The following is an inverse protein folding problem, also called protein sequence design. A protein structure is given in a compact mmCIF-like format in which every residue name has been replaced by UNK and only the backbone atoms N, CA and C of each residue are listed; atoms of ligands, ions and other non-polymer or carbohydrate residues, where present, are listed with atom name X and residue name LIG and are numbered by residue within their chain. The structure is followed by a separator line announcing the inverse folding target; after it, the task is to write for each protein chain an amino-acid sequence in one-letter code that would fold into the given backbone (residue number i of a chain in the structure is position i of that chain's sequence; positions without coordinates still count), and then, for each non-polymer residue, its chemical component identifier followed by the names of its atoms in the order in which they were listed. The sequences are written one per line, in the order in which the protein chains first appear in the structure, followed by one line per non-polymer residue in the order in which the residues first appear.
data_IF_559171685451
#
_entry.id   IF_559171685451
#
_cell.length_a   1.000
_cell.length_b   1.000
_cell.length_c   1.000
_cell.angle_alpha   90.00
_cell.angle_beta   90.00
_cell.angle_gamma   90.00
#
_symmetry.space_group_name_H-M   'P 1'
#
loop_
_entity.id
_entity.type
_entity.pdbx_description
1 polymer ?
#
# COMPACT_ATOMS: atom_id res chain seq x y z
N UNK A 1 2.54 -27.58 42.93
CA UNK A 1 1.80 -26.52 42.68
C UNK A 1 0.90 -26.55 41.50
N UNK A 2 -0.78 -27.20 41.59
CA UNK A 2 -1.41 -27.45 40.83
C UNK A 2 -1.76 -26.37 39.65
N UNK A 3 -1.64 -26.44 38.92
CA UNK A 3 -2.24 -24.79 37.85
C UNK A 3 -3.60 -25.21 37.60
N UNK A 4 -4.58 -23.57 37.42
CA UNK A 4 -6.02 -23.92 37.48
C UNK A 4 -6.29 -24.39 35.75
N UNK A 5 -7.51 -24.94 35.78
CA UNK A 5 -8.22 -25.43 34.90
C UNK A 5 -7.73 -24.69 33.49
N UNK A 6 -8.28 -23.73 33.87
CA UNK A 6 -7.98 -23.04 32.09
C UNK A 6 -6.37 -22.86 31.91
N UNK A 7 -5.45 -22.98 32.57
CA UNK A 7 -4.21 -22.83 32.43
C UNK A 7 -3.65 -23.88 31.51
N UNK A 8 -4.21 -25.08 32.57
CA UNK A 8 -3.91 -26.79 31.75
C UNK A 8 -4.64 -26.39 30.35
N UNK A 9 -5.58 -25.88 30.11
CA UNK A 9 -6.24 -25.63 28.69
C UNK A 9 -5.13 -24.75 27.86
N UNK A 10 -5.10 -23.91 27.74
CA UNK A 10 -3.71 -23.32 27.51
C UNK A 10 -2.55 -23.72 27.02
N UNK A 11 -1.44 -24.22 27.97
CA UNK A 11 -0.50 -25.16 27.69
C UNK A 11 -1.26 -26.42 26.97
N UNK A 12 -1.84 -26.80 27.04
CA UNK A 12 -2.45 -27.92 25.76
C UNK A 12 -2.86 -27.81 24.99
N UNK A 13 -3.13 -26.55 24.39
CA UNK A 13 -3.70 -25.41 23.42
C UNK A 13 -1.98 -25.16 22.18
N UNK A 14 -1.16 -24.63 23.19
CA UNK A 14 0.32 -24.69 22.48
C UNK A 14 1.19 -25.71 22.81
N UNK A 15 0.90 -26.80 23.24
CA UNK A 15 1.79 -28.21 23.78
C UNK A 15 0.99 -29.36 22.72
N UNK A 16 0.06 -29.15 21.55
CA UNK A 16 -0.30 -29.62 20.46
C UNK A 16 1.46 -29.98 19.47
N UNK A 17 1.87 -30.72 20.03
CA UNK A 17 3.09 -31.42 18.62
C UNK A 17 2.19 -31.57 17.56
N UNK A 18 2.05 -30.88 16.67
CA UNK A 18 0.97 -31.61 15.34
C UNK A 18 2.31 -31.36 14.36
N UNK A 19 2.73 -33.29 13.63
CA UNK A 19 3.71 -33.62 13.39
C UNK A 19 3.69 -32.40 11.80
N UNK A 20 2.82 -31.82 11.62
CA UNK A 20 2.81 -31.46 9.75
C UNK A 20 2.58 -29.82 10.27
N UNK A 21 2.70 -29.02 11.36
CA UNK A 21 3.10 -28.03 11.94
C UNK A 21 4.64 -27.80 11.07
N UNK A 22 4.71 -26.86 10.49
CA UNK A 22 6.17 -26.11 9.87
C UNK A 22 7.00 -25.45 10.96
N UNK A 23 8.50 -26.26 11.33
CA UNK A 23 8.99 -25.68 12.23
C UNK A 23 8.95 -24.18 12.61
N UNK A 24 9.27 -23.86 13.18
CA UNK A 24 9.72 -22.55 13.96
C UNK A 24 10.42 -22.01 13.62
N UNK A 25 10.90 -21.14 12.17
CA UNK A 25 11.95 -20.47 11.55
C UNK A 25 12.44 -19.33 11.60
N UNK A 26 13.08 -18.88 12.56
CA UNK A 26 13.09 -17.52 13.53
C UNK A 26 13.46 -16.49 12.20
N UNK A 27 14.56 -17.32 11.18
CA UNK A 27 15.18 -16.08 10.08
C UNK A 27 14.34 -16.38 9.06
N UNK A 28 13.32 -16.98 8.79
CA UNK A 28 12.16 -16.59 7.98
C UNK A 28 11.40 -15.87 8.60
N UNK A 29 10.06 -15.42 10.32
CA UNK A 29 9.94 -14.89 10.56
C UNK A 29 10.37 -13.68 10.54
N UNK A 30 11.42 -13.07 11.00
CA UNK A 30 12.47 -11.99 11.16
C UNK A 30 12.47 -11.21 9.93
N UNK A 31 12.65 -12.21 8.60
CA UNK A 31 12.89 -11.87 7.29
C UNK A 31 11.27 -11.45 6.84
N UNK A 32 10.17 -12.28 6.92
CA UNK A 32 8.85 -11.71 6.59
C UNK A 32 8.38 -10.36 7.93
N UNK A 33 8.93 -9.68 8.72
CA UNK A 33 8.60 -9.04 9.43
C UNK A 33 8.97 -7.68 8.64
N UNK A 34 10.20 -7.79 8.56
CA UNK A 34 11.28 -6.82 8.35
C UNK A 34 10.57 -6.16 6.68
N UNK A 35 10.64 -7.25 5.86
CA UNK A 35 10.06 -7.51 4.27
C UNK A 35 8.27 -6.19 4.89
N UNK A 36 7.61 -7.13 5.80
CA UNK A 36 6.84 -5.95 6.24
C UNK A 36 6.62 -4.71 6.13
N UNK A 37 7.37 -4.45 7.12
CA UNK A 37 7.31 -2.64 7.60
C UNK A 37 8.10 -1.98 6.59
N UNK A 38 8.94 -2.86 5.72
CA UNK A 38 9.38 -1.90 4.72
C UNK A 38 8.32 -1.74 3.55
N UNK A 39 7.36 -2.67 3.05
CA UNK A 39 6.27 -2.69 2.62
C UNK A 39 5.55 -1.77 3.11
N UNK A 40 5.16 -1.68 4.22
CA UNK A 40 4.03 -0.10 5.06
C UNK A 40 4.67 0.65 4.66
N UNK A 41 5.78 0.97 4.59
CA UNK A 41 6.37 2.47 4.95
C UNK A 41 7.19 3.14 3.05
N UNK A 42 7.05 2.13 2.49
CA UNK A 42 7.03 2.49 1.09
C UNK A 42 5.74 2.71 0.64
N UNK A 43 4.18 1.85 0.97
CA UNK A 43 2.97 2.58 0.76
C UNK A 43 2.44 3.14 1.52
N UNK A 44 3.08 3.71 2.66
CA UNK A 44 2.91 4.72 3.53
C UNK A 44 3.14 6.56 2.66
N UNK A 45 4.60 5.86 1.88
CA UNK A 45 5.09 7.15 1.00
C UNK A 45 4.01 7.48 -0.32
N UNK A 46 4.10 6.64 -0.36
CA UNK A 46 3.19 6.32 -1.83
C UNK A 46 1.57 6.70 -1.70
N UNK A 47 1.41 6.94 -0.80
CA UNK A 47 -0.35 7.04 -0.43
C UNK A 47 0.19 8.82 0.10
N UNK A 48 1.17 9.21 0.60
CA UNK A 48 1.71 10.46 0.96
C UNK A 48 1.74 11.25 -0.34
N UNK A 49 2.45 10.58 -1.02
CA UNK A 49 3.26 11.49 -2.35
C UNK A 49 1.98 12.05 -3.10
N UNK A 50 1.06 10.57 -3.06
CA UNK A 50 0.06 11.18 -4.16
C UNK A 50 -1.37 11.92 -3.52
N UNK A 51 -1.69 11.98 -2.25
CA UNK A 51 -2.15 12.17 -1.77
C UNK A 51 -1.86 13.86 -1.06
N UNK A 52 -1.01 14.16 -0.42
CA UNK A 52 -0.37 14.89 0.12
C UNK A 52 0.32 15.86 -0.49
N UNK A 53 1.43 15.66 -0.96
CA UNK A 53 2.40 16.14 -1.43
C UNK A 53 2.28 16.92 -2.43
N UNK A 54 2.60 18.44 -2.23
CA UNK A 54 2.64 19.56 -2.95
C UNK A 54 0.66 19.50 -3.33
N UNK A 55 0.49 19.96 -2.26
CA UNK A 55 -1.23 19.57 -2.48
C UNK A 55 -1.92 18.36 -2.36
N UNK A 56 -1.35 17.07 -3.33
CA UNK A 56 -1.85 15.81 -3.70
C UNK A 56 -2.41 15.88 -5.39
N UNK A 57 -2.97 14.44 -5.69
CA UNK A 57 -3.40 14.16 -6.94
C UNK A 57 -4.89 15.06 -6.67
N UNK A 58 -6.04 14.93 -5.95
CA UNK A 58 -7.76 15.73 -5.33
C UNK A 58 -7.18 16.77 -5.86
N UNK A 59 -6.51 17.64 -5.47
CA UNK A 59 -6.46 19.04 -5.58
C UNK A 59 -6.41 19.66 -6.88
N UNK A 60 -6.07 18.74 -7.75
CA UNK A 60 -5.58 18.81 -9.35
C UNK A 60 -6.31 18.49 -10.58
N UNK A 61 -7.47 17.48 -10.16
CA UNK A 61 -8.18 17.17 -11.05
C UNK A 61 -9.34 17.87 -11.23
N UNK A 62 -9.99 19.09 -10.46
CA UNK A 62 -10.87 19.71 -10.64
C UNK A 62 -10.04 21.10 -11.42
N UNK A 63 -8.80 21.66 -11.17
CA UNK A 63 -8.61 22.38 -12.45
C UNK A 63 -8.18 21.76 -13.55
N UNK A 64 -7.36 20.30 -13.71
CA UNK A 64 -7.38 19.33 -15.26
C UNK A 64 -8.45 19.49 -15.87
N UNK A 65 -9.78 19.14 -14.96
CA UNK A 65 -11.00 18.99 -16.11
C UNK A 65 -11.50 20.01 -16.31
N UNK A 66 -11.52 21.68 -15.99
CA UNK A 66 -11.71 22.91 -16.25
C UNK A 66 -10.89 22.72 -17.51
N UNK A 67 -9.45 22.75 -17.53
CA UNK A 67 -8.64 23.05 -18.70
C UNK A 67 -8.71 22.23 -20.09
N UNK A 68 -9.48 21.01 -19.71
CA UNK A 68 -9.78 19.64 -20.12
C UNK A 68 -11.41 19.67 -20.92
N UNK A 69 -12.45 20.70 -20.61
CA UNK A 69 -13.44 20.73 -20.94
C UNK A 69 -14.37 21.82 -21.01
N UNK A 70 -13.31 22.99 -20.75
CA UNK A 70 -13.49 24.66 -20.78
C UNK A 70 -12.53 25.15 -21.47
N UNK A 71 -13.20 26.70 -21.51
CA UNK A 71 -12.09 27.62 -22.39
C UNK A 71 -10.74 28.43 -21.03
N UNK A 72 -10.83 27.30 -20.03
CA UNK A 72 -9.59 27.78 -19.00
C UNK A 72 -8.26 27.47 -19.58
N UNK A 73 -7.34 27.86 -19.19
CA UNK A 73 -6.03 27.23 -20.00
C UNK A 73 -5.13 26.83 -18.26
N UNK A 74 -4.42 26.42 -18.71
CA UNK A 74 -3.01 26.42 -17.29
C UNK A 74 -2.43 27.51 -16.70
N UNK A 75 -2.62 28.71 -17.45
CA UNK A 75 -2.29 30.06 -17.01
C UNK A 75 -3.02 30.42 -15.78
N UNK A 76 -4.66 30.13 -16.40
CA UNK A 76 -5.41 30.21 -15.18
C UNK A 76 -5.41 29.76 -13.89
N UNK A 77 -4.47 29.18 -13.65
CA UNK A 77 -4.43 27.93 -12.74
C UNK A 77 -2.91 28.41 -11.91
N UNK A 78 -1.87 29.29 -12.22
CA UNK A 78 -0.45 29.61 -12.23
C UNK A 78 0.06 29.15 -12.97
N UNK A 79 -0.01 28.08 -13.67
CA UNK A 79 1.19 27.95 -14.65
C UNK A 79 1.57 28.88 -15.66
N UNK A 80 3.16 29.29 -14.99
CA UNK A 80 4.03 30.06 -15.89
C UNK A 80 4.81 29.44 -16.29
N UNK A 81 5.38 27.96 -16.52
CA UNK A 81 6.24 27.99 -16.67
C UNK A 81 6.72 26.49 -16.05
N UNK A 82 8.32 25.84 -16.05
CA UNK A 82 9.28 24.82 -15.31
C UNK A 82 9.20 25.22 -13.87
N UNK A 83 9.61 26.62 -13.76
CA UNK A 83 9.91 26.53 -12.28
C UNK A 83 8.43 27.03 -11.38
N UNK A 84 7.48 27.29 -12.17
CA UNK A 84 6.28 27.95 -11.19
C UNK A 84 5.15 27.33 -12.11
N UNK A 85 4.39 26.15 -11.19
CA UNK A 85 3.62 25.36 -11.82
C UNK A 85 2.13 25.30 -10.94
N UNK A 86 2.15 26.56 -10.49
CA UNK A 86 1.05 26.58 -9.66
C UNK A 86 0.74 25.89 -8.71
N UNK A 87 -0.65 25.30 -9.23
CA UNK A 87 -1.33 24.28 -8.62
C UNK A 87 -1.18 23.01 -9.18
N UNK A 88 -0.59 22.97 -10.19
CA UNK A 88 -0.19 21.59 -10.65
C UNK A 88 1.71 21.05 -10.12
N UNK A 89 1.64 22.19 -9.37
CA UNK A 89 3.40 21.62 -8.54
C UNK A 89 3.15 20.00 -8.34
N UNK A 90 4.20 19.02 -8.47
CA UNK A 90 4.66 18.08 -8.02
C UNK A 90 3.31 17.01 -8.93
N UNK A 91 2.50 17.17 -9.99
CA UNK A 91 2.07 16.79 -10.59
C UNK A 91 2.91 15.49 -11.03
N UNK A 92 3.92 14.98 -11.24
CA UNK A 92 4.64 14.08 -12.16
C UNK A 92 4.95 13.05 -11.25
N UNK A 93 4.75 13.28 -9.91
CA UNK A 93 5.27 12.47 -8.07
C UNK A 93 4.12 11.72 -8.11
N UNK A 94 2.99 12.93 -8.03
CA UNK A 94 1.54 12.51 -7.63
C UNK A 94 0.89 11.20 -8.99
N UNK A 95 1.25 11.38 -10.44
CA UNK A 95 0.91 10.42 -11.28
C UNK A 95 1.69 9.51 -11.31
N UNK A 96 3.29 9.92 -10.77
CA UNK A 96 4.44 8.13 -10.28
C UNK A 96 3.83 7.51 -9.52
N UNK A 97 3.29 8.11 -8.09
CA UNK A 97 2.92 7.44 -6.89
C UNK A 97 1.54 6.77 -7.78
N UNK A 98 0.42 7.51 -8.12
CA UNK A 98 -0.29 6.27 -8.55
C UNK A 98 -0.53 5.13 -9.47
N UNK A 99 0.37 5.33 -10.49
CA UNK A 99 0.86 4.04 -11.37
C UNK A 99 1.15 3.19 -10.54
N UNK A 100 2.09 3.34 -9.22
CA UNK A 100 2.65 2.40 -8.54
C UNK A 100 2.35 2.05 -7.53
N UNK A 101 1.15 2.29 -7.15
CA UNK A 101 -0.06 1.90 -6.41
C UNK A 101 -1.02 1.13 -7.16
N UNK A 102 -1.54 1.74 -8.42
CA UNK A 102 -2.05 0.99 -9.20
C UNK A 102 -1.38 -0.63 -9.59
N UNK A 103 -0.12 -0.29 -9.60
CA UNK A 103 0.77 -1.73 -9.81
C UNK A 103 0.53 -2.55 -8.84
N UNK A 104 0.93 -2.18 -7.31
CA UNK A 104 0.87 -2.94 -6.51
C UNK A 104 -0.49 -3.64 -6.18
N UNK A 105 -1.85 -2.80 -6.26
CA UNK A 105 -3.40 -3.34 -6.50
C UNK A 105 -3.33 -4.55 -7.57
N UNK A 106 -3.16 -4.43 -8.76
CA UNK A 106 -2.97 -5.37 -9.64
C UNK A 106 -1.98 -6.50 -9.42
N UNK A 107 -0.93 -6.55 -9.01
CA UNK A 107 -0.13 -7.27 -8.42
C UNK A 107 -0.63 -7.99 -7.36
N UNK A 108 -1.22 -7.33 -6.05
CA UNK A 108 -2.04 -8.42 -4.87
C UNK A 108 -3.34 -9.01 -5.49
N UNK A 109 -3.87 -8.21 -6.92
CA UNK A 109 -4.99 -9.01 -7.51
C UNK A 109 -4.65 -10.25 -8.03
N UNK A 110 -4.00 -10.23 -8.61
CA UNK A 110 -3.10 -11.66 -9.35
C UNK A 110 -2.84 -12.40 -8.47
N UNK A 111 -2.00 -12.35 -7.39
CA UNK A 111 -1.73 -13.03 -6.37
C UNK A 111 -3.16 -14.17 -5.77
N UNK A 112 -3.80 -12.94 -5.50
CA UNK A 112 -4.84 -13.43 -4.89
C UNK A 112 -5.94 -14.49 -6.05
N UNK A 113 -6.34 -13.52 -6.91
CA UNK A 113 -6.63 -14.98 -7.71
C UNK A 113 -5.98 -16.12 -8.71
N UNK A 114 -4.61 -16.27 -8.42
CA UNK A 114 -3.39 -16.79 -8.71
C UNK A 114 -3.68 -18.49 -7.32
N UNK A 115 -4.12 -17.65 -6.11
CA UNK A 115 -3.88 -18.87 -4.98
C UNK A 115 -5.28 -19.40 -4.97
N UNK A 116 -6.54 -18.39 -5.09
CA UNK A 116 -7.61 -18.89 -5.32
C UNK A 116 -8.10 -19.96 -6.10
N UNK A 117 -7.09 -20.19 -7.59
CA UNK A 117 -7.53 -21.30 -8.22
C UNK A 117 -6.76 -22.72 -7.90
N UNK A 118 -5.62 -22.39 -7.22
CA UNK A 118 -4.71 -23.65 -6.44
C UNK A 118 -5.61 -23.90 -5.73
N UNK A 119 -6.68 -23.48 -4.87
CA UNK A 119 -7.47 -24.01 -3.61
C UNK A 119 -8.50 -24.30 -3.93
N UNK A 120 -8.76 -24.41 -5.32
CA UNK A 120 -10.05 -25.27 -6.34
C UNK A 120 -9.32 -26.62 -6.66
N UNK A 121 -8.24 -26.90 -6.77
CA UNK A 121 -7.68 -27.91 -8.08
C UNK A 121 -6.72 -29.02 -7.18
#
# INVERSE_FOLDING_TARGET
MKLPPWAERALSFFDRDDPSEPAFDPVHDGAAFLITLAAAGVLWWLLWTLLVYEGGLFSKVLPALRVAFTSKTLQDFGYRGSWDRGIFEGWPGNLGALALCLLVLFALRSLYLGLSRRSRS
#
